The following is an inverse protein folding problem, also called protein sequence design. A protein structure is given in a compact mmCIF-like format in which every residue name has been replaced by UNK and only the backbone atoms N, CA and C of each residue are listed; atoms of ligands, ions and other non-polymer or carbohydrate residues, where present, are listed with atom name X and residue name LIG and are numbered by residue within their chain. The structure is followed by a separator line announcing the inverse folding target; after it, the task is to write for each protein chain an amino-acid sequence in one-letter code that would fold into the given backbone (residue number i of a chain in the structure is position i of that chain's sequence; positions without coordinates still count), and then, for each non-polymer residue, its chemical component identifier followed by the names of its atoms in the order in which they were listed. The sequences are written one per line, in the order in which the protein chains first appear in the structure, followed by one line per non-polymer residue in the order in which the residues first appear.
data_IF_342967081536
#
_entry.id   IF_342967081536
#
_cell.length_a   1.000
_cell.length_b   1.000
_cell.length_c   1.000
_cell.angle_alpha   90.00
_cell.angle_beta   90.00
_cell.angle_gamma   90.00
#
_symmetry.space_group_name_H-M   'P 1'
#
loop_
_entity.id
_entity.type
_entity.pdbx_description
1 polymer ?
#
# COMPACT_ATOMS: atom_id res chain seq x y z
N UNK A 1 -46.01 -13.76 -28.88
CA UNK A 1 -45.65 -14.76 -28.30
C UNK A 1 -45.00 -13.41 -27.27
N UNK A 2 -45.95 -13.00 -25.97
CA UNK A 2 -45.81 -12.05 -25.09
C UNK A 2 -44.13 -13.03 -24.12
N UNK A 3 -43.32 -12.49 -23.66
CA UNK A 3 -42.37 -13.05 -22.84
C UNK A 3 -42.10 -11.57 -21.54
N UNK A 4 -43.22 -12.06 -20.46
CA UNK A 4 -43.29 -11.37 -19.54
C UNK A 4 -41.96 -11.90 -18.59
N UNK A 5 -41.22 -11.26 -17.46
CA UNK A 5 -40.10 -12.25 -16.59
C UNK A 5 -39.25 -10.78 -16.37
N UNK A 6 -39.10 -10.65 -14.93
CA UNK A 6 -38.10 -9.06 -14.33
C UNK A 6 -36.95 -9.46 -14.35
N UNK A 7 -35.86 -8.79 -15.21
CA UNK A 7 -34.70 -8.54 -14.92
C UNK A 7 -34.74 -7.39 -13.21
N UNK A 8 -34.78 -8.00 -12.56
CA UNK A 8 -34.74 -7.41 -11.34
C UNK A 8 -34.70 -7.86 -10.19
N UNK A 9 -33.04 -8.64 -10.34
CA UNK A 9 -31.90 -9.58 -8.97
C UNK A 9 -30.65 -9.02 -9.54
N UNK A 10 -30.49 -8.00 -9.85
CA UNK A 10 -29.01 -7.16 -9.22
C UNK A 10 -29.05 -7.71 -7.11
N UNK A 11 -27.92 -8.37 -6.97
CA UNK A 11 -28.12 -8.90 -5.25
C UNK A 11 -27.54 -7.70 -4.76
N UNK A 12 -28.34 -7.10 -4.12
CA UNK A 12 -28.19 -6.13 -2.85
C UNK A 12 -27.32 -6.46 -2.49
N UNK A 13 -25.74 -5.56 -1.85
CA UNK A 13 -24.85 -5.63 -1.37
C UNK A 13 -24.66 -5.94 0.07
N UNK A 14 -25.08 -6.50 0.53
CA UNK A 14 -25.46 -7.10 2.19
C UNK A 14 -24.12 -7.74 2.62
N UNK A 15 -23.06 -7.50 1.81
CA UNK A 15 -21.39 -8.26 1.55
C UNK A 15 -20.32 -7.50 1.48
N UNK A 16 -20.33 -6.61 1.91
CA UNK A 16 -19.20 -5.47 1.91
C UNK A 16 -17.93 -5.85 2.56
N UNK A 17 -17.94 -7.09 3.65
CA UNK A 17 -16.91 -7.62 4.73
C UNK A 17 -16.13 -8.54 3.52
N UNK A 18 -16.77 -8.91 2.58
CA UNK A 18 -16.06 -10.14 1.66
C UNK A 18 -15.09 -9.59 0.77
N UNK A 19 -15.57 -8.93 0.06
CA UNK A 19 -14.67 -7.99 -0.94
C UNK A 19 -13.06 -7.01 -0.42
N UNK A 20 -13.72 -6.42 0.91
CA UNK A 20 -12.85 -5.67 1.53
C UNK A 20 -11.62 -6.69 2.21
N UNK A 21 -11.78 -7.87 2.81
CA UNK A 21 -10.78 -8.76 3.46
C UNK A 21 -10.72 -9.78 2.05
N UNK A 22 -10.97 -9.80 1.45
CA UNK A 22 -10.20 -10.49 -0.09
C UNK A 22 -9.40 -9.73 -0.55
N UNK A 23 -9.47 -8.35 -1.05
CA UNK A 23 -8.67 -7.48 -1.54
C UNK A 23 -7.14 -7.42 -0.16
N UNK A 24 -7.29 -7.12 0.81
CA UNK A 24 -6.64 -7.34 2.01
C UNK A 24 -5.13 -8.53 1.74
N UNK A 25 -6.14 -9.70 2.11
CA UNK A 25 -5.37 -11.05 1.77
C UNK A 25 -4.52 -11.13 0.28
N UNK A 26 -5.44 -10.48 -0.60
CA UNK A 26 -4.86 -10.80 -1.90
C UNK A 26 -3.40 -10.25 -2.08
N UNK A 27 -3.42 -8.40 -1.37
CA UNK A 27 -2.45 -7.88 -1.08
C UNK A 27 -1.07 -8.21 -0.41
N UNK A 28 -1.37 -9.24 0.67
CA UNK A 28 -0.84 -9.74 1.71
C UNK A 28 0.36 -10.49 0.78
N UNK A 29 -0.35 -11.42 0.34
CA UNK A 29 0.15 -12.76 -0.69
C UNK A 29 1.21 -12.01 -2.18
N UNK A 30 1.09 -10.86 -2.44
CA UNK A 30 1.48 -10.27 -3.36
C UNK A 30 3.57 -9.64 -3.18
N UNK A 31 4.11 -10.66 -3.71
CA UNK A 31 5.31 -10.38 -3.52
C UNK A 31 6.00 -8.71 -3.73
N UNK A 32 6.65 -8.22 -4.00
CA UNK A 32 7.52 -6.63 -3.97
C UNK A 32 7.31 -6.26 -5.51
N UNK A 33 7.52 -6.83 -6.61
CA UNK A 33 7.22 -6.20 -7.80
C UNK A 33 5.64 -6.52 -8.18
N UNK A 34 5.39 -7.44 -7.55
CA UNK A 34 3.74 -7.49 -8.46
C UNK A 34 3.09 -6.52 -7.41
N UNK A 35 3.15 -6.22 -5.79
CA UNK A 35 2.33 -5.26 -5.20
C UNK A 35 3.14 -3.87 -6.03
N UNK A 36 4.45 -3.59 -5.63
CA UNK A 36 4.50 -2.40 -6.52
C UNK A 36 4.02 -2.15 -7.66
N UNK A 37 3.78 -2.81 -8.98
CA UNK A 37 2.81 -2.88 -9.92
C UNK A 37 1.16 -2.44 -9.70
N UNK A 38 0.83 -3.14 -8.87
CA UNK A 38 -0.77 -2.76 -8.50
C UNK A 38 -0.36 -1.52 -7.96
N UNK A 39 0.02 -1.01 -6.90
CA UNK A 39 0.38 0.06 -6.77
C UNK A 39 0.14 1.00 -7.31
N UNK A 40 1.03 1.01 -7.85
CA UNK A 40 1.87 2.01 -9.78
C UNK A 40 -0.06 2.32 -10.77
N UNK A 41 -0.43 0.92 -10.87
CA UNK A 41 -1.51 1.32 -11.33
C UNK A 41 -2.63 1.53 -10.71
N UNK A 42 -2.86 1.16 -9.67
CA UNK A 42 -4.01 2.05 -8.64
C UNK A 42 -3.84 3.65 -8.49
N UNK A 43 -2.66 4.12 -8.44
CA UNK A 43 -2.07 5.10 -8.14
C UNK A 43 -2.38 6.27 -9.47
N UNK A 44 -2.55 5.47 -10.36
CA UNK A 44 -2.07 6.58 -12.12
C UNK A 44 -1.01 6.81 -12.05
N UNK A 45 0.27 5.67 -11.02
CA UNK A 45 1.52 6.22 -11.60
C UNK A 45 2.38 7.64 -10.31
N UNK A 46 1.23 7.75 -9.19
CA UNK A 46 1.34 8.21 -8.29
C UNK A 46 2.67 8.43 -7.40
N UNK A 47 2.09 6.81 -7.33
CA UNK A 47 2.21 5.83 -6.12
C UNK A 47 3.79 4.77 -6.88
N UNK A 48 4.85 4.19 -5.93
CA UNK A 48 5.45 2.80 -6.18
C UNK A 48 5.97 2.91 -4.93
N UNK A 49 6.30 1.24 -4.79
CA UNK A 49 7.02 0.72 -3.79
C UNK A 49 8.87 1.45 -3.82
N UNK A 50 9.11 2.17 -2.87
CA UNK A 50 10.89 2.76 -3.30
C UNK A 50 11.28 1.21 -3.02
N UNK A 51 12.59 1.51 -4.23
CA UNK A 51 13.79 0.68 -4.08
C UNK A 51 14.89 1.31 -4.26
N UNK A 52 15.93 0.98 -2.89
CA UNK A 52 17.11 1.79 -3.34
C UNK A 52 17.40 1.01 -4.08
N UNK A 53 19.05 1.40 -4.78
CA UNK A 53 19.61 1.00 -6.39
C UNK A 53 20.70 -0.33 -5.49
N UNK A 54 21.23 -0.03 -3.69
CA UNK A 54 22.08 -1.03 -3.32
C UNK A 54 21.41 -2.25 -2.56
N UNK A 55 20.51 -2.42 -2.52
CA UNK A 55 19.39 -3.78 -2.00
C UNK A 55 19.39 -4.72 -3.35
N UNK A 56 19.51 -5.83 -2.16
CA UNK A 56 19.40 -7.38 -3.49
C UNK A 56 17.87 -7.65 -3.01
N UNK A 57 17.63 -8.63 -3.33
CA UNK A 57 15.78 -9.51 -3.57
C UNK A 57 15.55 -9.63 -1.93
N UNK A 58 16.50 -10.38 -1.36
CA UNK A 58 16.31 -10.46 -0.03
C UNK A 58 16.06 -8.98 0.98
N UNK A 59 16.84 -8.27 0.89
CA UNK A 59 16.36 -6.88 1.35
C UNK A 59 15.18 -6.33 1.14
N UNK A 60 15.03 -6.77 -0.12
CA UNK A 60 13.06 -6.34 -0.76
C UNK A 60 12.23 -7.01 -0.18
N UNK A 61 12.53 -8.47 0.19
CA UNK A 61 11.50 -9.14 0.54
C UNK A 61 11.50 -9.09 2.21
N UNK A 62 12.64 -8.82 2.99
CA UNK A 62 11.92 -8.52 4.21
C UNK A 62 12.04 -7.00 4.23
N UNK A 63 12.12 -5.90 3.84
CA UNK A 63 11.11 -4.97 3.35
C UNK A 63 9.75 -4.51 3.63
N UNK A 64 9.35 -5.44 2.65
CA UNK A 64 8.35 -5.98 2.14
C UNK A 64 7.19 -6.36 3.39
N UNK A 65 7.80 -7.45 3.95
CA UNK A 65 7.08 -8.22 5.34
C UNK A 65 7.25 -7.34 6.60
N UNK A 66 8.11 -6.91 6.79
CA UNK A 66 8.57 -5.46 7.86
C UNK A 66 7.47 -3.99 7.68
N UNK A 67 7.11 -3.84 6.37
CA UNK A 67 6.67 -2.48 6.25
C UNK A 67 4.68 -2.91 5.87
N UNK A 68 4.81 -2.87 4.38
CA UNK A 68 3.71 -3.41 4.00
C UNK A 68 2.42 -4.31 4.26
N UNK A 69 3.03 -5.29 4.09
CA UNK A 69 2.55 -6.88 4.58
C UNK A 69 2.63 -6.84 6.53
N UNK A 70 3.11 -6.06 6.98
CA UNK A 70 2.83 -5.52 8.33
C UNK A 70 1.68 -4.75 8.42
N UNK A 71 1.37 -3.85 8.01
CA UNK A 71 0.46 -3.07 8.06
C UNK A 71 -1.09 -3.56 7.61
N UNK A 72 -0.96 -4.31 6.51
CA UNK A 72 -1.88 -5.31 5.71
C UNK A 72 -2.43 -6.63 7.11
N UNK A 73 -1.27 -7.21 7.72
CA UNK A 73 -1.70 -8.52 8.72
C UNK A 73 -2.52 -7.32 9.81
N UNK A 74 -1.96 -5.98 10.45
CA UNK A 74 -2.78 -5.65 11.56
C UNK A 74 -3.96 -5.42 11.31
N UNK A 75 -4.39 -4.96 9.88
CA UNK A 75 -5.66 -4.37 9.37
C UNK A 75 -6.58 -5.76 9.23
N UNK A 76 -6.28 -6.93 9.48
CA UNK A 76 -6.70 -8.05 8.96
C UNK A 76 -7.32 -8.61 10.43
N UNK A 77 -6.20 -8.60 11.31
CA UNK A 77 -6.55 -9.54 12.50
C UNK A 77 -6.80 -8.69 14.05
N UNK A 78 -5.99 -7.44 13.75
CA UNK A 78 -6.75 -6.45 15.25
C UNK A 78 -8.04 -5.95 14.89
N UNK A 79 -8.57 -5.83 16.11
CA UNK A 79 -9.85 -5.24 16.14
C UNK A 79 -9.68 -3.77 16.14
N UNK A 80 -10.65 -3.02 15.70
CA UNK A 80 -10.53 -1.82 15.25
C UNK A 80 -10.63 -0.79 16.12
N UNK A 81 -11.26 -1.52 17.08
CA UNK A 81 -10.92 -0.38 18.84
C UNK A 81 -9.70 -0.52 19.61
N UNK A 82 -9.07 -1.11 18.94
CA UNK A 82 -7.38 -1.93 19.97
C UNK A 82 -6.45 -1.29 18.96
N UNK A 83 -6.67 -0.74 18.12
CA UNK A 83 -5.63 -0.21 16.70
C UNK A 83 -5.26 1.39 17.14
N UNK A 84 -3.91 1.37 17.12
CA UNK A 84 -3.38 2.78 17.87
C UNK A 84 -4.27 4.19 17.01
N UNK A 85 -4.68 5.28 17.80
CA UNK A 85 -4.91 6.39 17.17
C UNK A 85 -4.13 6.73 15.81
N UNK A 86 -4.16 7.17 14.83
CA UNK A 86 -3.62 7.43 13.91
C UNK A 86 -2.50 6.70 13.13
N UNK A 87 -2.96 5.11 13.55
CA UNK A 87 -2.35 3.75 12.72
C UNK A 87 -2.58 3.72 11.40
N UNK A 88 -1.69 2.92 10.53
CA UNK A 88 -1.80 3.27 8.53
C UNK A 88 -2.44 1.79 8.76
N UNK A 89 -2.59 0.57 9.54
CA UNK A 89 -3.13 -0.18 9.73
C UNK A 89 -4.90 0.36 10.14
N UNK A 90 -4.84 1.23 10.81
CA UNK A 90 -6.61 2.09 11.09
C UNK A 90 -7.16 3.44 9.90
N UNK A 91 -6.15 3.83 9.30
CA UNK A 91 -6.42 4.49 8.16
C UNK A 91 -6.73 3.72 6.97
N UNK A 92 -5.68 2.29 6.79
CA UNK A 92 -5.83 1.34 5.83
C UNK A 92 -7.33 0.86 5.98
N UNK A 93 -7.91 0.48 6.80
CA UNK A 93 -9.42 0.28 7.02
C UNK A 93 -10.46 0.99 6.82
N UNK A 94 -10.27 2.80 6.86
CA UNK A 94 -10.88 3.86 6.57
C UNK A 94 -10.79 3.89 5.24
N UNK A 95 -9.82 3.88 4.81
CA UNK A 95 -9.48 3.83 2.89
C UNK A 95 -10.43 2.96 2.44
N UNK A 96 -10.13 1.84 2.86
CA UNK A 96 -10.90 0.38 2.42
C UNK A 96 -12.72 0.47 2.42
N UNK A 97 -13.27 1.28 3.61
CA UNK A 97 -14.39 1.32 3.63
C UNK A 97 -15.58 2.69 2.68
N UNK A 98 -14.21 3.11 2.21
CA UNK A 98 -14.73 3.74 1.27
C UNK A 98 -14.10 3.42 -0.39
N UNK A 99 -13.91 2.23 -0.52
CA UNK A 99 -12.98 1.81 -1.69
C UNK A 99 -11.69 2.75 -2.75
N UNK A 100 -11.51 3.70 -1.31
CA UNK A 100 -10.31 4.78 -2.01
C UNK A 100 -8.86 3.42 -2.22
N UNK A 101 -8.87 3.10 -3.40
CA UNK A 101 -7.54 2.61 -3.80
C UNK A 101 -6.33 2.98 -3.96
N UNK A 102 -6.53 4.50 -4.31
CA UNK A 102 -5.53 5.25 -4.58
C UNK A 102 -5.01 5.54 -2.69
N UNK A 103 -5.82 5.59 -1.96
CA UNK A 103 -5.30 6.24 -0.50
C UNK A 103 -4.63 4.80 0.13
N UNK A 104 -4.96 3.82 -0.42
CA UNK A 104 -4.46 2.76 0.29
C UNK A 104 -3.13 1.88 -0.41
N UNK A 105 -2.92 2.57 -2.05
CA UNK A 105 -1.68 2.51 -2.27
C UNK A 105 -0.76 3.56 -1.91
N UNK A 106 -1.30 4.85 -1.32
CA UNK A 106 -0.70 5.51 -1.13
C UNK A 106 -0.14 5.54 0.67
N UNK A 107 -0.58 5.19 1.56
CA UNK A 107 -0.18 4.22 3.13
C UNK A 107 0.39 2.57 2.87
N UNK A 108 0.53 2.11 1.79
CA UNK A 108 1.43 0.95 1.66
C UNK A 108 2.83 1.36 1.06
N UNK A 109 2.81 2.26 0.10
CA UNK A 109 3.95 2.70 -0.61
C UNK A 109 4.83 3.82 0.31
N UNK A 110 4.22 4.58 1.20
CA UNK A 110 4.49 4.92 2.56
C UNK A 110 5.48 4.34 4.05
N UNK A 111 4.65 2.95 4.03
CA UNK A 111 5.28 2.20 4.96
C UNK A 111 6.46 1.30 4.51
N UNK A 112 6.81 1.70 3.36
CA UNK A 112 7.64 0.61 2.91
C UNK A 112 8.79 2.37 2.63
N UNK A 113 8.59 3.12 2.41
CA UNK A 113 9.29 4.09 2.18
C UNK A 113 10.02 4.65 3.69
N UNK A 114 9.51 4.85 4.67
CA UNK A 114 9.45 4.58 6.49
C UNK A 114 10.77 3.41 6.91
N UNK A 115 10.05 2.32 6.15
CA UNK A 115 11.44 1.54 6.39
C UNK A 115 12.81 1.82 5.51
N UNK A 116 12.84 2.37 4.46
CA UNK A 116 14.09 2.63 4.18
C UNK A 116 14.65 3.35 4.80
N UNK A 117 14.02 4.83 4.98
CA UNK A 117 14.22 5.97 5.80
C UNK A 117 14.81 5.20 7.09
N UNK A 118 14.11 4.69 8.12
CA UNK A 118 14.79 3.85 8.86
C UNK A 118 15.95 2.97 9.42
N UNK A 119 16.02 2.65 8.19
CA UNK A 119 17.16 1.72 7.92
C UNK A 119 18.48 2.41 7.15
N UNK A 120 18.60 4.17 6.88
CA UNK A 120 19.00 4.80 6.32
C UNK A 120 19.83 4.43 4.80
N UNK A 121 19.02 3.58 4.18
CA UNK A 121 18.99 3.64 2.77
C UNK A 121 18.65 4.86 2.00
N UNK A 122 17.52 5.56 2.57
CA UNK A 122 17.46 7.18 1.58
C UNK A 122 18.89 8.04 2.16
N UNK A 123 19.83 7.81 2.98
CA UNK A 123 20.55 9.15 3.09
C UNK A 123 22.14 9.01 2.27
N UNK A 124 21.91 8.42 1.04
CA UNK A 124 22.25 8.62 -0.32
C UNK A 124 21.55 9.15 -1.32
N UNK A 125 20.41 9.17 -1.42
CA UNK A 125 19.77 9.77 -2.33
C UNK A 125 19.51 11.16 -2.17
N UNK A 126 19.92 12.02 -0.92
CA UNK A 126 19.76 13.55 -1.02
C UNK A 126 21.10 14.07 -0.66
N UNK A 127 22.46 13.24 -0.50
CA UNK A 127 23.80 13.90 -0.15
C UNK A 127 24.45 14.31 -1.34
N UNK A 128 23.88 13.77 -2.84
CA UNK A 128 24.31 14.26 -3.98
C UNK A 128 23.71 15.88 -4.74
N UNK A 129 21.94 16.02 -3.97
CA UNK A 129 22.14 17.32 -4.57
C UNK A 129 22.07 18.58 -3.67
N UNK A 130 22.94 18.43 -2.36
CA UNK A 130 23.28 19.71 -1.56
C UNK A 130 24.68 19.57 -1.80
N UNK A 131 25.80 18.79 -2.56
CA UNK A 131 27.23 19.26 -2.53
C UNK A 131 27.39 19.80 -4.53
N UNK A 132 25.97 19.26 -4.88
CA UNK A 132 26.30 20.16 -6.48
C UNK A 132 25.47 21.92 -6.34
N UNK A 133 24.94 22.32 -5.64
CA UNK A 133 24.21 23.49 -5.30
C UNK A 133 25.58 24.31 -4.45
N UNK A 134 26.33 23.91 -3.75
CA UNK A 134 27.23 24.62 -3.00
C UNK A 134 28.82 24.42 -3.88
N UNK A 135 28.85 24.16 -5.25
CA UNK A 135 30.43 24.37 -6.06
C UNK A 135 29.94 25.69 -7.06
N UNK A 136 28.67 26.27 -7.25
CA UNK A 136 28.34 27.47 -8.14
C UNK A 136 27.90 28.59 -7.80
N UNK A 137 28.67 28.42 -6.21
CA UNK A 137 28.68 29.98 -5.42
C UNK A 137 30.01 29.84 -4.89
N UNK A 138 31.32 29.44 -5.55
CA UNK A 138 32.70 29.74 -4.59
C UNK A 138 33.29 30.14 -6.20
#
# INVERSE_FOLDING_TARGET
MSFSGPISHLPSPAGGDNFSQKLLKTLLYMDYDQLSTWIQHVSCGKYYLFRPKCTNIVDREVCLERSAHMVLYKALIIPMHKMRKNGRDKKLLYALKKDDLSRIASILASSVRTYWQDRKYMIHALSKSYRDQNIINQ
#
